data_IF_355448295435
#
_entry.id   IF_355448295435
#
_cell.length_a   1.000
_cell.length_b   1.000
_cell.length_c   1.000
_cell.angle_alpha   90.00
_cell.angle_beta   90.00
_cell.angle_gamma   90.00
#
_symmetry.space_group_name_H-M   'P 1'
#
loop_
_entity.id
_entity.type
_entity.pdbx_description
1 polymer ?
#
# COMPACT_ATOMS: atom_id res chain seq x y z
N UNK A 1 -32.05 2.10 45.34
CA UNK A 1 -31.56 1.18 45.22
C UNK A 1 -29.82 1.14 44.86
N UNK A 2 -28.97 0.84 45.70
CA UNK A 2 -27.78 0.95 45.44
C UNK A 2 -27.03 0.67 44.09
N UNK A 3 -26.53 1.71 43.07
CA UNK A 3 -25.94 1.16 41.67
C UNK A 3 -24.78 1.11 42.01
N UNK A 4 -24.53 -0.52 42.32
CA UNK A 4 -23.24 -1.06 42.26
C UNK A 4 -22.76 -0.36 41.10
N UNK A 5 -21.90 0.50 40.82
CA UNK A 5 -21.29 1.42 39.55
C UNK A 5 -20.11 -0.55 38.95
N UNK A 6 -20.77 -0.73 37.70
CA UNK A 6 -19.43 -0.86 37.11
C UNK A 6 -18.03 -0.48 36.86
N UNK A 7 -17.11 -1.05 36.87
CA UNK A 7 -16.08 -0.22 36.85
C UNK A 7 -15.39 -0.52 35.63
N UNK A 8 -16.04 0.54 34.54
CA UNK A 8 -15.50 0.22 33.30
C UNK A 8 -13.76 1.24 33.26
N UNK A 9 -13.35 0.77 33.07
CA UNK A 9 -11.74 0.71 32.39
C UNK A 9 -11.90 0.79 30.91
N UNK A 10 -12.27 2.55 31.44
CA UNK A 10 -11.80 3.24 29.84
C UNK A 10 -10.26 2.92 29.80
N UNK A 11 -10.21 2.17 29.01
CA UNK A 11 -8.55 2.36 28.20
C UNK A 11 -9.50 3.32 27.02
N UNK A 12 -8.85 4.36 27.41
CA UNK A 12 -8.57 5.35 26.14
C UNK A 12 -7.44 4.76 25.37
N UNK A 13 -7.50 2.99 24.23
CA UNK A 13 -6.97 2.84 22.84
C UNK A 13 -6.85 3.79 22.85
N UNK A 14 -6.25 5.05 22.75
CA UNK A 14 -5.62 6.26 21.78
C UNK A 14 -5.17 5.02 20.52
N UNK A 15 -6.54 5.50 19.69
CA UNK A 15 -5.79 4.66 18.43
C UNK A 15 -4.57 5.57 18.22
N UNK A 16 -3.59 4.97 17.12
CA UNK A 16 -2.33 5.69 17.07
C UNK A 16 -2.24 7.03 16.33
N UNK A 17 -3.78 7.49 16.09
CA UNK A 17 -4.58 8.66 15.63
C UNK A 17 -4.53 9.61 16.35
N UNK A 18 -4.69 10.17 17.90
CA UNK A 18 -4.48 11.54 18.09
C UNK A 18 -3.24 12.24 18.58
N UNK A 19 -2.61 12.69 17.54
CA UNK A 19 -1.58 13.91 17.95
C UNK A 19 -2.41 15.14 17.16
N UNK A 20 -3.54 15.35 18.44
CA UNK A 20 -4.12 16.39 18.14
C UNK A 20 -3.11 17.60 18.49
N UNK A 21 -2.83 18.73 17.15
CA UNK A 21 -1.92 19.83 17.53
C UNK A 21 -3.13 20.74 16.02
N UNK A 22 -3.66 20.96 17.07
CA UNK A 22 -4.41 22.80 16.29
C UNK A 22 -3.34 24.06 15.99
N UNK A 23 -2.71 23.67 14.88
CA UNK A 23 -2.48 24.84 14.57
C UNK A 23 -2.49 25.39 13.10
N UNK A 24 -3.83 26.15 12.68
CA UNK A 24 -4.51 26.84 11.52
C UNK A 24 -3.39 26.68 10.46
N UNK A 25 -4.33 25.76 9.47
CA UNK A 25 -4.37 26.71 8.05
C UNK A 25 -3.19 26.76 7.00
N UNK A 26 -3.61 26.27 5.69
CA UNK A 26 -3.22 26.22 4.34
C UNK A 26 -1.62 26.27 4.39
N UNK A 27 -0.77 25.59 4.00
CA UNK A 27 0.95 25.79 3.73
C UNK A 27 1.32 24.28 3.40
N UNK A 28 0.40 23.30 2.77
CA UNK A 28 0.64 22.50 2.11
C UNK A 28 0.77 22.00 0.52
N UNK A 29 1.02 23.37 -0.52
CA UNK A 29 0.87 23.17 -2.27
C UNK A 29 2.78 23.47 -2.19
N UNK A 30 3.44 24.42 -1.34
CA UNK A 30 4.03 25.36 -1.80
C UNK A 30 5.50 24.69 -1.93
N UNK A 31 5.66 23.54 -1.13
CA UNK A 31 6.58 22.68 -0.05
C UNK A 31 7.24 21.79 -1.36
N UNK A 32 6.20 21.24 -2.38
CA UNK A 32 6.23 20.21 -3.66
C UNK A 32 7.13 21.67 -4.67
N UNK A 33 6.41 22.42 -4.73
CA UNK A 33 6.74 24.05 -5.74
C UNK A 33 7.95 23.92 -5.44
N UNK A 34 8.45 24.11 -4.36
CA UNK A 34 9.81 24.65 -3.78
C UNK A 34 10.93 23.56 -4.27
N UNK A 35 10.60 22.73 -3.63
CA UNK A 35 11.61 21.66 -4.26
C UNK A 35 11.36 21.47 -5.92
N UNK A 36 10.59 21.47 -6.59
CA UNK A 36 10.41 21.53 -8.22
C UNK A 36 11.39 23.25 -8.79
N UNK A 37 11.33 24.05 -7.60
CA UNK A 37 11.56 24.84 -8.42
C UNK A 37 13.21 25.22 -7.37
N UNK A 38 13.50 24.46 -6.65
CA UNK A 38 14.79 24.03 -6.17
C UNK A 38 15.85 23.32 -7.80
N UNK A 39 15.11 22.11 -7.78
CA UNK A 39 15.60 21.19 -8.91
C UNK A 39 15.63 22.06 -10.56
N UNK A 40 14.99 23.14 -10.78
CA UNK A 40 15.08 23.84 -12.07
C UNK A 40 15.68 25.04 -11.78
N UNK A 41 16.27 25.60 -10.52
CA UNK A 41 17.41 25.98 -10.30
C UNK A 41 18.44 25.58 -10.51
N UNK A 42 19.14 24.45 -10.01
CA UNK A 42 19.76 24.03 -10.25
C UNK A 42 20.46 23.29 -11.34
N UNK A 43 19.34 22.67 -12.15
CA UNK A 43 19.30 22.87 -13.56
C UNK A 43 20.43 24.04 -14.27
N UNK A 44 19.30 25.29 -14.10
CA UNK A 44 19.53 26.74 -14.77
C UNK A 44 21.36 26.96 -13.91
N UNK A 45 21.65 26.83 -12.82
CA UNK A 45 22.80 27.35 -12.31
C UNK A 45 23.63 26.28 -13.07
N UNK A 46 23.35 25.02 -13.43
CA UNK A 46 24.42 24.32 -14.61
C UNK A 46 24.49 24.45 -15.82
N UNK A 47 23.18 24.62 -16.62
CA UNK A 47 23.60 25.63 -17.40
C UNK A 47 24.54 27.01 -17.87
N UNK A 48 23.79 27.59 -16.30
CA UNK A 48 24.84 29.16 -16.82
C UNK A 48 26.70 28.82 -16.27
N UNK A 49 27.08 27.25 -15.98
CA UNK A 49 27.80 26.87 -16.21
C UNK A 49 28.68 26.48 -17.24
N UNK A 50 28.01 25.90 -17.91
CA UNK A 50 28.36 25.37 -19.31
C UNK A 50 28.03 25.97 -20.52
N UNK A 51 27.23 27.02 -20.36
CA UNK A 51 27.88 28.38 -21.60
C UNK A 51 28.47 29.39 -21.30
N UNK A 52 28.83 29.49 -19.92
CA UNK A 52 30.20 30.23 -19.98
C UNK A 52 31.75 29.15 -20.55
N UNK A 53 31.21 28.15 -20.73
CA UNK A 53 32.58 27.22 -21.44
C UNK A 53 31.71 27.04 -22.97
N UNK A 54 30.49 27.65 -23.24
CA UNK A 54 30.33 26.82 -24.61
C UNK A 54 30.32 28.63 -25.71
N UNK A 55 30.68 29.35 -25.16
CA UNK A 55 31.14 30.95 -25.82
C UNK A 55 32.13 30.67 -26.81
N UNK A 56 32.39 29.60 -27.53
CA UNK A 56 33.21 30.09 -29.50
C UNK A 56 32.54 28.62 -30.46
N UNK A 57 31.33 28.73 -31.07
CA UNK A 57 31.16 29.22 -32.34
C UNK A 57 29.45 29.23 -32.66
N UNK A 58 29.48 30.41 -33.30
CA UNK A 58 28.38 31.33 -34.22
C UNK A 58 27.43 30.14 -34.93
N UNK A 59 26.18 29.71 -35.10
CA UNK A 59 25.18 30.48 -35.88
C UNK A 59 24.61 29.98 -37.17
N UNK A 60 23.69 29.53 -37.07
CA UNK A 60 22.71 30.14 -38.28
C UNK A 60 21.26 29.15 -38.18
N UNK A 61 20.55 30.30 -37.62
CA UNK A 61 18.43 30.31 -38.60
C UNK A 61 18.03 28.91 -38.79
N UNK A 62 16.78 29.14 -38.43
CA UNK A 62 15.48 28.73 -39.11
C UNK A 62 15.29 28.47 -40.23
N UNK A 63 14.43 27.17 -39.96
CA UNK A 63 13.00 27.56 -40.92
C UNK A 63 12.17 26.42 -40.56
N UNK A 64 10.73 26.68 -40.06
CA UNK A 64 9.56 25.77 -40.33
C UNK A 64 9.11 25.21 -41.22
N UNK A 65 8.56 23.94 -41.17
CA UNK A 65 7.02 23.30 -41.67
C UNK A 65 6.44 22.40 -41.04
N UNK A 66 4.91 22.83 -40.65
CA UNK A 66 3.74 21.73 -40.49
C UNK A 66 3.47 20.30 -41.05
N UNK A 67 3.26 19.48 -40.21
CA UNK A 67 2.74 18.42 -40.84
C UNK A 67 2.27 17.15 -40.26
N UNK A 68 0.70 17.45 -40.32
CA UNK A 68 -0.12 16.13 -39.68
C UNK A 68 0.40 15.41 -38.83
N UNK A 69 0.04 14.89 -37.70
CA UNK A 69 0.06 13.84 -37.03
C UNK A 69 -1.83 12.80 -37.43
N UNK A 70 -1.24 11.83 -38.52
CA UNK A 70 -2.34 10.71 -38.15
C UNK A 70 -1.95 9.66 -36.80
N UNK A 71 -3.18 9.39 -36.17
CA UNK A 71 -2.85 8.16 -35.23
C UNK A 71 -2.40 7.05 -35.60
N UNK A 72 -1.04 6.44 -35.52
CA UNK A 72 -1.47 5.02 -35.37
C UNK A 72 -1.08 4.77 -34.32
N UNK A 73 -2.04 2.97 -34.30
CA UNK A 73 -2.29 2.40 -33.23
C UNK A 73 -0.85 2.23 -32.85
N UNK A 74 -0.53 2.30 -31.55
CA UNK A 74 0.46 1.52 -30.82
C UNK A 74 0.52 0.10 -30.45
N UNK A 75 1.14 -0.91 -31.30
CA UNK A 75 1.27 -2.14 -31.15
C UNK A 75 2.07 -2.29 -30.26
N UNK A 76 1.24 -2.96 -29.06
CA UNK A 76 1.92 -3.48 -27.61
C UNK A 76 2.73 -4.37 -27.77
N UNK A 77 4.11 -4.26 -27.85
CA UNK A 77 5.23 -4.45 -27.72
C UNK A 77 5.73 -5.53 -26.67
N UNK A 78 5.31 -7.13 -26.98
CA UNK A 78 5.53 -8.36 -26.14
C UNK A 78 6.91 -8.66 -25.44
N UNK A 79 7.02 -9.31 -24.36
CA UNK A 79 8.42 -10.18 -23.92
C UNK A 79 8.85 -10.69 -24.91
N UNK A 80 8.54 -11.32 -25.88
CA UNK A 80 9.23 -11.96 -27.29
C UNK A 80 9.56 -11.11 -28.44
N UNK A 81 9.14 -10.00 -27.95
CA UNK A 81 9.70 -8.91 -29.33
C UNK A 81 10.42 -8.37 -28.29
N UNK A 82 10.90 -8.35 -27.50
CA UNK A 82 11.75 -7.43 -26.56
C UNK A 82 13.23 -8.33 -26.60
N UNK A 83 12.95 -9.60 -25.94
CA UNK A 83 14.32 -10.26 -25.76
C UNK A 83 14.76 -10.67 -27.52
N UNK A 84 14.18 -10.55 -28.37
CA UNK A 84 14.42 -10.34 -29.75
C UNK A 84 14.76 -9.27 -30.29
N UNK A 85 14.41 -8.30 -29.85
CA UNK A 85 14.92 -6.56 -29.97
C UNK A 85 16.24 -6.26 -29.42
N UNK A 86 16.09 -6.89 -28.22
CA UNK A 86 17.28 -7.04 -27.75
C UNK A 86 18.65 -8.21 -26.84
N UNK A 87 18.26 -9.27 -28.34
CA UNK A 87 19.25 -10.54 -28.07
C UNK A 87 20.83 -10.29 -27.98
N UNK A 88 21.54 -10.32 -26.97
CA UNK A 88 23.50 -10.05 -26.79
C UNK A 88 23.95 -10.79 -28.59
N UNK A 89 23.31 -11.95 -29.27
CA UNK A 89 24.04 -12.44 -30.45
C UNK A 89 23.62 -11.93 -31.66
N UNK A 90 23.30 -10.70 -31.38
CA UNK A 90 22.57 -9.98 -32.43
C UNK A 90 23.97 -8.97 -32.78
N UNK A 91 24.81 -9.13 -33.44
CA UNK A 91 26.65 -8.67 -33.96
C UNK A 91 26.08 -7.15 -34.55
N UNK A 92 25.02 -6.35 -34.74
CA UNK A 92 24.97 -5.15 -35.04
C UNK A 92 25.47 -4.06 -33.98
N UNK A 93 27.29 -4.21 -34.77
CA UNK A 93 27.51 -3.17 -34.17
C UNK A 93 26.94 -1.52 -34.38
N UNK A 94 26.26 -1.31 -34.42
CA UNK A 94 25.59 0.32 -34.34
C UNK A 94 24.45 0.01 -33.71
N UNK A 95 23.87 -0.98 -32.75
CA UNK A 95 23.02 -0.29 -32.00
C UNK A 95 23.30 -0.26 -30.35
N UNK A 96 23.49 1.00 -29.94
CA UNK A 96 24.37 1.75 -28.86
C UNK A 96 23.71 1.32 -27.35
N UNK A 97 22.02 0.88 -27.54
CA UNK A 97 21.55 0.54 -25.97
C UNK A 97 21.24 -0.70 -25.72
N UNK A 98 21.88 -1.62 -26.37
CA UNK A 98 21.98 -3.34 -25.46
C UNK A 98 22.38 -3.46 -24.01
N UNK A 99 21.51 -3.22 -23.25
CA UNK A 99 21.59 -3.85 -21.79
C UNK A 99 20.90 -4.84 -21.64
N UNK A 100 21.12 -6.28 -21.39
CA UNK A 100 20.59 -7.54 -21.17
C UNK A 100 20.06 -6.98 -20.10
N UNK A 101 18.69 -8.16 -20.19
CA UNK A 101 17.46 -7.56 -19.70
C UNK A 101 17.28 -9.08 -18.19
N UNK A 102 17.64 -8.54 -17.23
CA UNK A 102 17.38 -9.64 -16.26
C UNK A 102 15.93 -10.44 -16.51
N UNK A 103 16.65 -11.94 -15.85
CA UNK A 103 15.37 -13.11 -15.57
C UNK A 103 16.02 -13.44 -14.29
N UNK A 104 15.09 -12.87 -13.19
CA UNK A 104 15.57 -13.43 -11.81
C UNK A 104 14.98 -15.11 -11.85
N UNK A 105 15.47 -15.95 -11.41
CA UNK A 105 14.37 -17.13 -11.70
C UNK A 105 13.54 -16.80 -10.34
N UNK A 106 13.54 -16.50 -9.26
CA UNK A 106 12.23 -15.63 -8.15
C UNK A 106 11.00 -15.52 -8.93
N UNK A 107 11.27 -14.66 -10.24
CA UNK A 107 9.86 -14.47 -11.26
C UNK A 107 9.25 -15.49 -11.35
N UNK A 108 10.03 -16.93 -11.45
CA UNK A 108 9.09 -18.54 -11.82
C UNK A 108 7.99 -18.36 -10.45
N UNK A 109 8.40 -17.98 -9.43
CA UNK A 109 7.57 -18.54 -8.30
C UNK A 109 6.65 -17.06 -7.92
N UNK A 110 7.06 -15.93 -8.15
CA UNK A 110 5.69 -14.77 -7.94
C UNK A 110 5.59 -14.29 -9.09
N UNK A 111 4.46 -13.93 -9.50
CA UNK A 111 3.96 -13.52 -10.14
C UNK A 111 4.23 -11.99 -10.53
N UNK A 112 4.88 -11.54 -11.55
CA UNK A 112 5.41 -9.85 -12.37
C UNK A 112 4.14 -9.29 -12.56
N UNK A 113 3.93 -8.18 -12.12
CA UNK A 113 2.84 -7.50 -12.18
C UNK A 113 3.14 -6.04 -12.95
N UNK A 114 2.89 -6.44 -14.18
CA UNK A 114 3.00 -5.45 -15.44
C UNK A 114 2.41 -5.60 -16.51
N UNK A 115 1.46 -4.31 -16.84
CA UNK A 115 1.02 -4.26 -18.28
C UNK A 115 0.94 -3.71 -19.48
N UNK A 116 2.14 -3.36 -19.46
CA UNK A 116 3.59 -2.53 -20.63
C UNK A 116 4.79 -3.55 -20.98
N UNK A 117 5.48 -3.32 -21.91
CA UNK A 117 6.53 -3.72 -22.10
C UNK A 117 7.46 -2.92 -21.03
N UNK A 118 7.34 -1.56 -21.27
CA UNK A 118 8.35 -0.16 -20.12
C UNK A 118 8.15 -1.13 -18.69
N UNK A 119 7.21 -1.44 -18.23
CA UNK A 119 6.42 -2.00 -16.88
C UNK A 119 7.41 -2.67 -16.37
N UNK A 120 7.33 -4.17 -16.77
CA UNK A 120 7.66 -5.47 -16.95
C UNK A 120 9.70 -4.93 -17.09
N UNK A 121 9.58 -4.58 -18.25
CA UNK A 121 11.18 -3.76 -18.49
C UNK A 121 12.07 -3.38 -17.06
N UNK A 122 11.02 -2.22 -16.68
CA UNK A 122 11.64 -1.83 -15.34
C UNK A 122 11.43 -2.49 -13.88
N UNK A 123 10.53 -3.03 -13.63
CA UNK A 123 10.32 -4.05 -12.60
C UNK A 123 11.27 -5.42 -12.90
N UNK A 124 11.69 -5.91 -13.82
CA UNK A 124 12.79 -6.88 -14.11
C UNK A 124 14.39 -6.05 -13.67
N UNK A 125 14.69 -5.27 -13.96
CA UNK A 125 15.42 -4.17 -13.76
C UNK A 125 15.83 -3.95 -11.97
N UNK A 126 14.82 -3.55 -11.74
CA UNK A 126 14.12 -3.11 -10.29
C UNK A 126 14.67 -4.07 -8.95
N UNK A 127 13.52 -5.45 -9.46
CA UNK A 127 14.12 -6.24 -8.92
C UNK A 127 15.41 -7.06 -8.74
N UNK A 128 16.27 -6.94 -9.70
CA UNK A 128 17.85 -6.90 -9.94
C UNK A 128 18.81 -6.45 -9.21
N UNK A 129 18.13 -4.83 -9.26
CA UNK A 129 19.14 -4.10 -7.78
C UNK A 129 19.85 -3.28 -8.90
N UNK A 130 19.64 -2.94 -10.27
CA UNK A 130 20.41 -2.30 -11.09
C UNK A 130 20.22 -1.44 -10.70
N UNK A 131 21.58 0.13 -11.03
CA UNK A 131 21.69 1.21 -10.50
C UNK A 131 21.32 2.01 -11.82
N UNK A 132 21.80 1.72 -13.30
CA UNK A 132 21.31 2.26 -14.46
C UNK A 132 20.54 1.79 -15.47
N UNK A 133 19.72 2.19 -15.54
CA UNK A 133 18.77 1.66 -16.92
C UNK A 133 18.29 2.52 -17.86
N UNK A 134 19.19 1.90 -18.98
CA UNK A 134 18.40 2.55 -20.41
C UNK A 134 17.27 2.98 -20.84
N UNK A 135 16.64 4.28 -20.45
CA UNK A 135 15.09 3.94 -21.42
C UNK A 135 15.32 4.17 -22.86
N UNK A 136 16.46 4.46 -23.76
CA UNK A 136 16.42 4.79 -25.40
C UNK A 136 15.08 3.75 -26.09
N UNK A 137 14.88 2.53 -25.12
CA UNK A 137 14.07 1.97 -25.92
C UNK A 137 12.51 2.42 -26.02
N UNK A 138 12.28 3.45 -25.29
CA UNK A 138 10.82 3.12 -24.58
C UNK A 138 10.69 5.08 -25.26
N UNK A 139 10.31 5.58 -26.15
CA UNK A 139 9.85 6.82 -26.45
C UNK A 139 8.70 7.22 -25.34
N UNK A 140 8.05 6.70 -24.81
CA UNK A 140 6.86 6.81 -23.75
C UNK A 140 7.60 7.15 -22.71
N UNK A 141 8.88 6.30 -22.38
CA UNK A 141 9.45 7.21 -21.06
C UNK A 141 10.11 8.33 -21.00
N UNK A 142 10.17 9.00 -22.21
CA UNK A 142 11.05 10.62 -22.20
C UNK A 142 9.96 11.57 -22.08
N UNK A 143 8.80 11.20 -21.99
CA UNK A 143 7.89 12.32 -21.10
C UNK A 143 8.15 11.68 -19.57
N UNK A 144 8.79 12.55 -18.56
CA UNK A 144 8.98 12.56 -17.47
C UNK A 144 8.13 12.33 -16.17
N UNK A 145 6.64 13.06 -16.25
CA UNK A 145 5.34 12.70 -15.85
C UNK A 145 4.86 11.50 -15.91
N UNK A 146 5.17 10.90 -17.24
CA UNK A 146 3.87 9.56 -17.45
C UNK A 146 5.49 8.78 -16.82
N UNK A 147 6.77 8.93 -16.88
CA UNK A 147 7.91 7.93 -16.52
C UNK A 147 8.13 7.68 -14.61
N UNK A 148 7.24 8.98 -14.10
CA UNK A 148 7.18 9.31 -12.99
C UNK A 148 6.13 8.00 -12.82
N UNK A 149 5.23 8.55 -13.33
CA UNK A 149 3.94 7.53 -12.57
C UNK A 149 4.07 6.11 -12.99
N UNK A 150 4.65 5.93 -13.76
CA UNK A 150 5.11 4.14 -14.44
C UNK A 150 5.91 3.64 -13.43
N UNK A 151 6.73 4.33 -13.11
CA UNK A 151 8.32 3.73 -11.97
C UNK A 151 7.28 3.72 -10.61
N UNK A 152 6.22 4.57 -10.42
CA UNK A 152 5.77 4.25 -9.43
C UNK A 152 4.45 3.49 -8.79
N UNK A 153 3.96 3.26 -9.74
CA UNK A 153 3.36 1.94 -10.22
C UNK A 153 3.81 0.81 -10.01
N UNK A 154 5.01 0.77 -10.45
CA UNK A 154 6.03 -0.73 -10.86
C UNK A 154 6.55 -0.97 -9.60
N UNK A 155 6.95 0.08 -8.93
CA UNK A 155 7.62 0.14 -7.30
C UNK A 155 6.39 -0.16 -6.52
N UNK A 156 5.11 0.41 -6.50
CA UNK A 156 4.33 -0.18 -5.06
C UNK A 156 3.57 -1.45 -6.13
N UNK A 157 3.39 -1.88 -7.02
CA UNK A 157 2.60 -3.27 -7.48
C UNK A 157 3.19 -4.25 -7.50
N UNK A 158 4.69 -4.22 -7.61
CA UNK A 158 6.09 -5.54 -7.06
C UNK A 158 6.56 -5.26 -6.16
N UNK A 159 5.92 -6.23 -4.93
CA UNK A 159 6.49 -6.31 -3.70
C UNK A 159 8.11 -7.33 -3.86
N UNK A 160 8.52 -7.73 -4.59
CA UNK A 160 10.01 -7.89 -4.91
C UNK A 160 11.04 -7.11 -5.15
N UNK A 161 10.68 -6.07 -5.39
CA UNK A 161 11.02 -4.58 -5.52
C UNK A 161 11.41 -4.17 -4.04
N UNK A 162 12.71 -4.28 -3.64
CA UNK A 162 13.16 -3.60 -1.92
C UNK A 162 14.12 -3.33 -2.10
N UNK A 163 14.13 -1.99 -1.36
CA UNK A 163 15.09 -0.99 -0.89
C UNK A 163 15.55 0.29 -1.66
N UNK A 164 14.82 0.14 -2.59
CA UNK A 164 15.20 1.49 -3.26
C UNK A 164 15.07 3.09 -2.36
N UNK A 165 16.11 3.29 -2.99
CA UNK A 165 16.59 4.93 -1.96
C UNK A 165 16.12 5.87 -2.43
N UNK A 166 16.84 6.74 -3.84
CA UNK A 166 16.56 7.56 -4.70
C UNK A 166 16.89 6.99 -6.09
N UNK A 167 15.86 8.15 -6.85
CA UNK A 167 15.94 7.84 -8.29
C UNK A 167 16.06 9.28 -9.07
N UNK A 168 16.79 9.04 -10.29
CA UNK A 168 16.57 10.54 -11.17
C UNK A 168 16.82 10.04 -12.48
N UNK A 169 15.81 11.05 -13.28
CA UNK A 169 15.72 10.18 -14.92
C UNK A 169 16.93 11.72 -15.73
N UNK A 170 17.79 11.27 -16.37
CA UNK A 170 19.10 11.64 -17.11
C UNK A 170 18.15 11.92 -18.90
N UNK A 171 17.60 12.94 -18.70
CA UNK A 171 16.91 13.08 -20.47
C UNK A 171 17.71 13.16 -21.38
N UNK A 172 19.12 13.72 -21.07
CA UNK A 172 20.12 12.93 -22.35
C UNK A 172 20.95 11.77 -22.29
N UNK A 173 20.81 11.40 -21.63
CA UNK A 173 20.89 9.77 -21.88
C UNK A 173 20.21 9.39 -21.89
N UNK A 174 18.96 9.35 -21.49
CA UNK A 174 17.82 8.57 -21.46
C UNK A 174 17.90 7.53 -20.89
N UNK A 175 18.30 7.89 -19.40
CA UNK A 175 19.06 7.08 -18.21
C UNK A 175 18.27 7.29 -17.02
N UNK A 176 18.03 6.18 -16.75
CA UNK A 176 16.82 5.88 -14.83
C UNK A 176 18.19 5.78 -14.39
N UNK A 177 18.80 6.50 -13.11
CA UNK A 177 19.79 5.98 -12.10
C UNK A 177 19.01 5.84 -10.84
N UNK A 178 19.77 4.44 -10.51
CA UNK A 178 18.63 4.90 -8.81
C UNK A 178 19.73 4.43 -7.80
N UNK A 179 19.65 4.55 -6.55
CA UNK A 179 20.41 4.14 -5.55
C UNK A 179 19.57 3.18 -4.31
N UNK A 180 20.06 1.87 -4.14
CA UNK A 180 19.59 1.32 -3.18
C UNK A 180 20.31 1.54 -1.79
N UNK A 181 19.52 0.83 -0.67
CA UNK A 181 19.94 0.87 0.94
C UNK A 181 20.71 -0.25 0.51
N UNK A 182 20.58 -1.01 0.04
CA UNK A 182 21.29 -2.39 -0.15
C UNK A 182 22.15 -2.45 -1.32
N UNK A 183 23.44 -3.65 -0.74
CA UNK A 183 24.19 -4.19 -2.10
C UNK A 183 23.07 -5.48 -2.31
N UNK A 184 23.44 -4.79 -4.31
CA UNK A 184 22.36 -6.07 -5.24
C UNK A 184 22.81 -7.81 -4.09
N UNK A 185 23.60 -7.99 -3.83
CA UNK A 185 23.51 -9.57 -3.27
C UNK A 185 22.62 -9.43 -1.90
N UNK A 186 22.79 -8.51 -1.19
CA UNK A 186 21.51 -8.64 0.15
C UNK A 186 20.44 -8.80 -0.08
N UNK A 187 19.81 -7.83 -1.38
CA UNK A 187 18.60 -8.11 -1.75
C UNK A 187 18.24 -9.24 -2.24
N UNK A 188 19.29 -9.79 -3.22
CA UNK A 188 18.70 -11.01 -3.64
C UNK A 188 18.65 -12.20 -2.57
N UNK A 189 18.98 -11.91 -1.38
CA UNK A 189 19.76 -12.73 -0.09
C UNK A 189 18.04 -12.65 0.19
N UNK A 190 17.49 -11.48 0.60
CA UNK A 190 16.39 -10.77 1.29
C UNK A 190 15.00 -11.25 0.56
N UNK A 191 14.77 -11.49 -0.94
CA UNK A 191 14.41 -11.61 -1.96
C UNK A 191 14.14 -13.02 -2.21
N UNK A 192 15.32 -13.99 -2.30
CA UNK A 192 14.98 -15.26 -1.83
C UNK A 192 14.29 -15.61 -1.01
N UNK A 193 14.45 -14.96 0.29
CA UNK A 193 14.19 -15.32 1.78
C UNK A 193 12.56 -15.14 1.74
N UNK A 194 12.21 -14.13 1.45
CA UNK A 194 10.56 -13.67 1.03
C UNK A 194 10.01 -14.65 0.28
N UNK A 195 10.21 -15.01 -0.90
CA UNK A 195 9.80 -15.95 -1.43
C UNK A 195 9.77 -17.15 -1.21
N UNK A 196 10.35 -17.63 -0.48
CA UNK A 196 10.54 -18.88 0.34
C UNK A 196 9.13 -19.08 1.06
N UNK A 197 9.37 -17.96 2.14
CA UNK A 197 8.75 -17.82 3.39
C UNK A 197 7.04 -17.65 2.61
N UNK A 198 7.23 -16.82 1.70
CA UNK A 198 5.93 -16.37 1.12
C UNK A 198 4.96 -17.35 0.65
N UNK A 199 5.87 -18.64 -0.09
CA UNK A 199 5.42 -20.48 -0.37
C UNK A 199 5.13 -20.66 0.60
N UNK A 200 5.75 -21.08 1.69
CA UNK A 200 5.22 -21.61 3.11
C UNK A 200 3.96 -21.44 3.72
N UNK A 201 3.94 -19.76 3.60
CA UNK A 201 3.11 -19.27 4.13
C UNK A 201 1.73 -20.18 3.37
N UNK A 202 1.52 -19.60 1.98
CA UNK A 202 0.60 -19.87 1.37
C UNK A 202 -0.02 -22.13 1.19
N UNK A 203 1.26 -22.49 1.06
CA UNK A 203 1.02 -23.62 1.40
C UNK A 203 0.71 -24.30 2.87
N UNK A 204 0.32 -23.58 3.71
CA UNK A 204 0.10 -23.87 5.13
C UNK A 204 -1.28 -23.61 5.42
N UNK A 205 -2.19 -22.13 4.18
CA UNK A 205 -3.21 -21.62 5.12
C UNK A 205 -4.21 -21.54 3.58
N UNK A 206 -3.35 -22.06 2.30
CA UNK A 206 -4.31 -22.05 1.25
C UNK A 206 -4.27 -23.39 0.96
N UNK A 207 -6.13 -23.80 0.83
CA UNK A 207 -5.83 -25.09 0.29
C UNK A 207 -6.94 -25.06 -1.36
N UNK A 208 -6.89 -26.08 -1.94
CA UNK A 208 -7.78 -26.30 -3.41
C UNK A 208 -8.72 -25.79 -3.85
N UNK A 209 -9.90 -26.85 -2.66
CA UNK A 209 -11.13 -26.77 -2.60
C UNK A 209 -11.56 -25.41 -1.66
N UNK A 210 -11.15 -24.30 -1.57
CA UNK A 210 -10.87 -23.00 -1.00
C UNK A 210 -11.81 -22.19 -1.83
N UNK A 211 -13.05 -21.39 -1.56
CA UNK A 211 -13.69 -19.93 -2.19
C UNK A 211 -12.56 -19.23 -2.24
N UNK A 212 -12.61 -18.03 -3.08
CA UNK A 212 -11.89 -16.53 -3.02
C UNK A 212 -11.97 -16.05 -2.02
N UNK A 213 -13.12 -16.12 -1.38
CA UNK A 213 -13.46 -15.27 0.20
C UNK A 213 -12.09 -16.01 1.37
N UNK A 214 -12.39 -17.79 0.84
CA UNK A 214 -11.81 -18.19 1.89
C UNK A 214 -10.63 -18.00 1.84
N UNK A 215 -9.76 -17.81 0.36
CA UNK A 215 -8.26 -17.53 0.43
C UNK A 215 -8.06 -16.13 0.67
N UNK A 216 -8.89 -14.84 0.52
CA UNK A 216 -8.36 -13.71 1.03
C UNK A 216 -8.42 -13.61 2.17
N UNK A 217 -9.48 -14.05 2.83
CA UNK A 217 -9.95 -14.12 4.51
C UNK A 217 -8.82 -14.84 5.13
N UNK A 218 -8.22 -16.34 4.88
CA UNK A 218 -7.07 -16.88 5.54
C UNK A 218 -5.45 -16.05 4.91
N UNK A 219 -5.32 -15.61 3.95
CA UNK A 219 -4.19 -14.45 4.14
C UNK A 219 -4.06 -13.41 4.97
N UNK A 220 -5.63 -12.71 5.01
CA UNK A 220 -5.60 -11.91 6.04
C UNK A 220 -5.37 -12.32 7.68
N UNK A 221 -5.88 -13.01 7.84
CA UNK A 221 -5.75 -13.83 9.31
C UNK A 221 -4.46 -14.06 9.49
N UNK A 222 -3.61 -14.72 8.56
CA UNK A 222 -2.41 -15.34 9.04
C UNK A 222 -1.35 -13.77 9.13
N UNK A 223 -1.86 -12.68 8.44
CA UNK A 223 -1.20 -11.83 8.44
C UNK A 223 -1.61 -11.16 9.55
N UNK A 224 -2.77 -10.75 10.12
CA UNK A 224 -2.94 -10.33 11.20
C UNK A 224 -2.53 -10.86 12.53
N UNK A 225 -2.08 -12.27 12.64
CA UNK A 225 -1.91 -13.01 13.92
C UNK A 225 -0.43 -13.55 13.63
N UNK A 226 0.05 -13.35 12.92
CA UNK A 226 1.67 -13.70 12.68
C UNK A 226 2.46 -12.51 12.37
N UNK A 227 2.07 -11.56 12.19
CA UNK A 227 2.84 -10.13 12.09
C UNK A 227 2.60 -9.30 13.46
N UNK A 228 3.84 -8.28 13.53
CA UNK A 228 3.87 -7.33 15.18
C UNK A 228 3.91 -5.85 14.15
N UNK A 229 3.10 -5.03 14.59
CA UNK A 229 3.22 -3.84 13.97
C UNK A 229 4.56 -3.15 14.74
N UNK A 230 5.37 -2.16 13.75
CA UNK A 230 7.06 -1.68 14.24
C UNK A 230 6.47 -0.39 14.88
N UNK A 231 6.35 -0.07 15.65
CA UNK A 231 6.26 1.16 16.39
C UNK A 231 7.54 1.89 16.29
N UNK A 232 8.69 1.06 16.44
CA UNK A 232 10.01 1.60 16.47
C UNK A 232 10.37 2.30 15.30
N UNK A 233 10.12 1.46 14.33
CA UNK A 233 9.73 2.06 12.88
C UNK A 233 8.92 3.38 12.67
N UNK A 234 8.04 3.25 13.30
CA UNK A 234 7.04 4.30 12.87
C UNK A 234 7.43 5.74 13.06
N UNK A 235 7.55 5.21 14.60
CA UNK A 235 8.39 6.36 15.79
C UNK A 235 9.71 7.09 14.82
N UNK A 236 10.35 5.95 14.20
CA UNK A 236 11.35 6.82 13.85
C UNK A 236 11.17 7.61 12.40
N UNK A 237 9.86 6.95 11.23
CA UNK A 237 9.69 7.72 10.20
C UNK A 237 8.69 9.04 10.99
N UNK A 238 8.26 9.09 11.83
CA UNK A 238 7.80 10.16 12.40
C UNK A 238 8.83 11.37 12.89
N UNK A 239 9.89 10.74 13.28
CA UNK A 239 10.84 12.30 13.88
C UNK A 239 11.53 12.44 12.48
N UNK A 240 11.46 12.01 11.13
CA UNK A 240 12.21 11.76 9.82
C UNK A 240 11.31 13.22 9.26
N UNK A 241 9.75 13.14 9.39
CA UNK A 241 8.44 13.83 9.15
C UNK A 241 7.77 12.82 7.88
N UNK A 242 8.55 11.32 7.51
CA UNK A 242 7.99 10.38 6.99
C UNK A 242 8.33 10.40 5.86
N UNK A 243 10.21 11.19 5.26
CA UNK A 243 11.01 11.60 4.17
C UNK A 243 11.64 10.30 3.91
N UNK A 244 12.02 9.69 5.06
CA UNK A 244 13.21 8.29 5.22
C UNK A 244 12.96 7.89 6.40
N UNK A 245 13.66 7.02 6.73
CA UNK A 245 13.82 6.25 8.06
C UNK A 245 15.63 6.01 8.26
N UNK A 246 15.75 5.45 9.35
CA UNK A 246 17.14 5.02 9.97
C UNK A 246 17.42 3.94 8.97
N UNK A 247 18.31 3.25 8.30
CA UNK A 247 19.21 2.12 7.71
C UNK A 247 18.46 0.36 8.24
N UNK A 248 18.44 1.04 9.72
CA UNK A 248 17.67 -0.37 10.84
C UNK A 248 16.61 -0.55 10.60
N UNK A 249 16.18 0.28 10.16
CA UNK A 249 14.06 -0.05 9.74
C UNK A 249 14.04 0.02 8.72
N UNK A 250 14.48 -0.04 7.49
CA UNK A 250 14.60 -0.45 6.12
C UNK A 250 13.73 -1.43 5.50
N UNK A 251 14.06 -2.52 6.38
CA UNK A 251 13.26 -4.05 6.56
C UNK A 251 11.71 -3.72 6.83
N UNK A 252 11.13 -2.78 7.79
CA UNK A 252 10.07 -2.56 8.43
C UNK A 252 8.75 -2.16 7.38
N UNK A 253 9.76 -1.32 6.15
CA UNK A 253 8.71 -0.62 5.62
C UNK A 253 8.78 -1.66 3.41
N UNK A 254 9.47 -2.69 3.91
CA UNK A 254 9.74 -3.76 2.78
C UNK A 254 8.82 -4.94 2.69
N UNK A 255 8.11 -5.30 1.75
CA UNK A 255 7.56 -6.83 2.11
C UNK A 255 8.43 -8.23 2.92
N UNK A 256 10.13 -7.95 3.31
CA UNK A 256 10.57 -8.81 3.62
C UNK A 256 10.35 -8.93 5.94
N UNK A 257 10.11 -7.40 5.66
CA UNK A 257 9.40 -6.99 7.37
C UNK A 257 8.59 -8.34 7.84
N UNK A 258 7.16 -7.52 7.08
CA UNK A 258 6.00 -8.64 7.59
C UNK A 258 6.28 -10.22 7.44
N UNK A 259 6.75 -10.72 5.97
CA UNK A 259 6.71 -11.90 5.62
C UNK A 259 7.84 -12.77 5.99
N UNK A 260 9.13 -12.16 6.29
CA UNK A 260 10.61 -12.86 7.01
C UNK A 260 10.59 -12.70 8.47
N UNK A 261 10.69 -11.72 8.93
CA UNK A 261 11.33 -10.92 10.27
C UNK A 261 9.41 -10.74 11.15
N UNK A 262 8.39 -11.14 10.66
CA UNK A 262 7.26 -11.02 11.43
C UNK A 262 7.09 -9.63 11.94
N UNK A 263 7.88 -8.31 11.38
CA UNK A 263 7.51 -7.36 12.07
C UNK A 263 7.70 -6.08 10.58
N UNK A 264 6.81 -5.08 11.25
CA UNK A 264 6.83 -4.16 9.86
C UNK A 264 5.79 -3.27 10.10
N UNK A 265 5.80 -1.76 9.25
CA UNK A 265 4.51 -1.11 9.46
C UNK A 265 3.38 -1.41 8.31
N UNK A 266 2.38 -0.14 8.41
CA UNK A 266 1.64 -0.86 7.23
C UNK A 266 1.88 -0.89 5.67
N UNK A 267 2.83 -0.11 4.97
CA UNK A 267 3.66 -0.37 3.56
C UNK A 267 3.98 -1.89 3.51
N UNK A 268 4.94 -2.58 4.84
CA UNK A 268 5.05 -3.90 4.86
C UNK A 268 3.78 -4.72 4.62
N UNK A 269 3.10 -4.57 5.78
CA UNK A 269 1.96 -5.45 5.26
C UNK A 269 0.86 -5.24 4.20
N UNK A 270 0.81 -4.30 3.22
CA UNK A 270 0.36 -4.27 2.46
C UNK A 270 0.99 -4.73 1.09
N UNK A 271 2.01 -4.89 0.64
CA UNK A 271 2.99 -5.72 0.40
C UNK A 271 3.34 -7.09 0.30
N UNK A 272 2.67 -7.46 1.55
CA UNK A 272 2.87 -8.49 1.93
C UNK A 272 1.52 -9.09 1.86
N UNK A 273 0.39 -8.44 1.77
CA UNK A 273 -0.92 -9.29 0.97
C UNK A 273 -0.99 -9.10 -0.37
N UNK A 274 -0.40 -8.46 -0.78
CA UNK A 274 -0.39 -8.11 -2.32
C UNK A 274 0.96 -9.76 -3.02
N UNK A 275 1.60 -9.79 -2.38
CA UNK A 275 2.49 -10.85 -2.92
C UNK A 275 1.96 -12.29 -2.13
N UNK A 276 0.96 -12.52 -0.95
CA UNK A 276 0.51 -13.67 -0.93
C UNK A 276 -0.80 -13.77 -2.05
N UNK A 277 -1.79 -12.63 -1.69
CA UNK A 277 -2.43 -13.05 -2.67
C UNK A 277 -2.23 -13.14 -4.65
N UNK A 278 -1.28 -12.26 -4.83
CA UNK A 278 -0.85 -12.71 -5.99
C UNK A 278 -0.37 -14.35 -6.55
N UNK A 279 0.50 -14.80 -5.53
CA UNK A 279 0.79 -16.31 -5.40
C UNK A 279 -0.65 -16.94 -5.05
N UNK A 280 -1.47 -17.19 -4.88
CA UNK A 280 -2.84 -17.50 -4.88
C UNK A 280 -3.93 -16.93 -5.76
N UNK A 281 -3.07 -16.20 -6.53
CA UNK A 281 -4.02 -16.49 -8.16
C UNK A 281 -5.29 -15.00 -7.72
N UNK A 282 -5.46 -14.29 -6.05
CA UNK A 282 -6.37 -13.47 -5.94
C UNK A 282 -5.67 -11.72 -6.69
N UNK A 283 -7.12 -11.02 -7.71
CA UNK A 283 -6.73 -9.76 -8.32
C UNK A 283 -6.47 -8.88 -6.79
N UNK A 284 -5.56 -8.27 -6.94
CA UNK A 284 -5.30 -7.16 -5.94
C UNK A 284 -4.24 -6.21 -6.18
N UNK A 285 -4.38 -5.22 -5.42
CA UNK A 285 -3.50 -4.32 -6.15
C UNK A 285 -3.18 -3.46 -4.40
N UNK A 286 -1.62 -2.87 -4.58
CA UNK A 286 -1.78 -1.75 -3.53
C UNK A 286 -2.17 -0.22 -3.80
N UNK A 287 -2.37 -0.06 -2.41
CA UNK A 287 -3.28 1.59 -2.47
C UNK A 287 -1.95 2.50 -1.78
N UNK A 288 -1.86 3.28 -1.75
CA UNK A 288 -1.33 4.51 -0.92
C UNK A 288 -2.48 5.92 -0.82
N UNK A 289 -1.96 6.10 0.60
CA UNK A 289 -3.10 7.75 0.54
C UNK A 289 -2.47 8.16 2.39
N UNK A 290 -3.16 8.64 2.68
CA UNK A 290 -3.18 8.66 4.19
C UNK A 290 -4.75 8.51 5.02
N UNK A 291 -4.47 7.63 6.39
CA UNK A 291 -5.35 7.41 7.23
C UNK A 291 -4.88 8.31 8.14
N UNK A 292 -6.49 9.54 8.21
CA UNK A 292 -6.28 10.40 9.20
C UNK A 292 -4.88 11.73 9.08
N UNK A 293 -4.55 11.84 8.07
CA UNK A 293 -3.44 12.92 7.18
C UNK A 293 -2.26 12.52 7.78
N UNK A 294 -2.21 11.20 8.06
CA UNK A 294 -0.45 10.02 8.24
C UNK A 294 -0.31 9.46 7.11
N UNK A 295 0.54 9.34 6.43
CA UNK A 295 0.87 8.46 5.42
C UNK A 295 0.36 7.53 5.26
N UNK A 296 -0.36 6.33 4.59
CA UNK A 296 -0.73 4.90 5.09
C UNK A 296 -0.56 4.41 3.99
N UNK A 297 -0.74 3.15 3.56
CA UNK A 297 -1.13 2.28 2.45
C UNK A 297 -1.73 0.94 3.28
N UNK A 298 -2.47 0.41 2.07
CA UNK A 298 -3.56 -1.11 2.19
C UNK A 298 -3.71 -1.70 0.56
N UNK A 299 -4.60 -2.31 0.94
CA UNK A 299 -5.02 -3.29 -0.47
C UNK A 299 -6.18 -2.92 -1.03
N UNK A 300 -6.49 -2.85 -2.24
CA UNK A 300 -7.99 -3.22 -2.83
C UNK A 300 -7.62 -4.66 -3.58
N UNK A 301 -8.84 -5.42 -3.23
CA UNK A 301 -9.50 -6.57 -4.08
C UNK A 301 -10.40 -6.75 -4.82
N UNK A 302 -10.04 -7.46 -5.91
CA UNK A 302 -11.59 -7.82 -6.99
C UNK A 302 -12.48 -8.46 -6.25
N UNK A 303 -13.61 -8.46 -6.22
CA UNK A 303 -14.95 -8.78 -5.73
C UNK A 303 -15.92 -8.97 -6.76
N UNK A 304 -15.96 -10.16 -7.52
CA UNK A 304 -17.11 -9.55 -8.45
C UNK A 304 -16.80 -8.65 -9.90
N UNK A 305 -17.17 -7.65 -9.76
CA UNK A 305 -17.00 -6.67 -10.58
C UNK A 305 -16.06 -5.07 -10.33
N UNK A 306 -16.32 -5.38 -8.91
CA UNK A 306 -15.86 -3.97 -7.65
C UNK A 306 -14.52 -4.22 -7.08
N UNK A 307 -13.87 -3.51 -6.69
CA UNK A 307 -12.39 -3.44 -5.86
C UNK A 307 -12.98 -2.79 -4.88
N UNK A 308 -12.81 -3.75 -3.61
CA UNK A 308 -13.23 -3.35 -1.97
C UNK A 308 -11.67 -2.98 -1.34
N UNK A 309 -12.01 -2.38 -0.17
CA UNK A 309 -10.82 -2.21 0.33
C UNK A 309 -10.23 -3.05 1.46
N UNK A 310 -9.24 -3.50 1.63
CA UNK A 310 -8.33 -4.53 2.84
C UNK A 310 -7.34 -3.97 3.21
N UNK A 311 -7.62 -3.55 4.56
CA UNK A 311 -6.25 -3.45 5.33
C UNK A 311 -5.84 -4.62 6.90
N UNK A 312 -4.92 -5.40 6.04
CA UNK A 312 -4.47 -6.36 7.12
C UNK A 312 -3.78 -5.86 8.01
N UNK A 313 -2.98 -4.29 8.20
CA UNK A 313 -2.55 -3.98 9.46
C UNK A 313 -3.63 -3.46 10.64
N UNK A 314 -4.96 -3.04 10.38
CA UNK A 314 -5.21 -2.18 11.33
C UNK A 314 -6.51 -3.27 11.84
N UNK A 315 -6.34 -4.79 11.75
CA UNK A 315 -7.35 -5.72 12.25
C UNK A 315 -6.70 -5.61 13.71
N UNK A 316 -7.22 -6.68 14.54
CA UNK A 316 -8.01 -6.90 16.05
C UNK A 316 -6.51 -7.06 16.93
N UNK A 317 -5.31 -7.74 16.37
CA UNK A 317 -4.34 -7.60 17.22
C UNK A 317 -3.79 -5.89 16.97
N UNK A 318 -3.97 -5.25 15.83
CA UNK A 318 -3.29 -3.74 16.07
C UNK A 318 -3.94 -2.42 16.66
N UNK A 319 -4.92 -2.76 16.28
CA UNK A 319 -6.32 -1.72 16.50
C UNK A 319 -7.49 -2.28 17.55
N UNK A 320 -6.97 -3.74 18.03
CA UNK A 320 -8.25 -3.91 18.70
C UNK A 320 -9.51 -4.66 17.86
N UNK A 321 -9.86 -3.81 16.82
CA UNK A 321 -11.32 -4.10 16.19
C UNK A 321 -11.15 -5.27 14.93
N UNK A 322 -11.96 -6.29 15.16
CA UNK A 322 -11.44 -7.92 14.09
C UNK A 322 -12.17 -6.89 12.84
N UNK A 323 -11.25 -7.51 12.00
CA UNK A 323 -11.57 -7.20 10.37
C UNK A 323 -11.80 -5.65 10.37
N UNK A 324 -11.14 -4.76 11.17
CA UNK A 324 -11.24 -3.37 10.00
C UNK A 324 -10.58 -3.15 8.74
N UNK A 325 -11.72 -2.55 8.47
CA UNK A 325 -11.82 -2.47 7.06
C UNK A 325 -11.52 -3.51 5.93
N UNK A 326 -11.94 -4.68 6.24
CA UNK A 326 -11.87 -6.04 5.54
C UNK A 326 -13.10 -5.94 4.33
N UNK A 327 -13.45 -5.98 3.00
CA UNK A 327 -14.22 -6.11 2.18
C UNK A 327 -14.69 -4.95 2.13
N UNK A 328 -14.17 -3.35 2.23
CA UNK A 328 -14.82 -2.19 2.77
C UNK A 328 -15.20 -1.30 1.21
N UNK A 329 -16.39 -0.91 1.18
CA UNK A 329 -16.63 0.42 -0.61
C UNK A 329 -15.18 1.42 -0.26
N UNK A 330 -15.11 1.72 -1.19
CA UNK A 330 -14.49 3.26 -1.12
C UNK A 330 -15.47 4.58 0.12
N UNK A 331 -16.96 4.46 0.04
CA UNK A 331 -17.17 4.94 1.01
C UNK A 331 -16.91 5.01 2.56
N UNK A 332 -17.17 3.69 2.92
CA UNK A 332 -16.49 3.21 4.14
C UNK A 332 -15.51 3.38 4.29
N UNK A 333 -14.53 3.45 3.38
CA UNK A 333 -12.44 3.49 3.70
C UNK A 333 -12.57 5.60 4.12
N UNK A 334 -13.44 6.26 2.83
CA UNK A 334 -13.44 7.59 3.18
C UNK A 334 -13.95 8.16 4.49
N UNK A 335 -15.05 7.57 5.25
CA UNK A 335 -15.64 7.33 6.36
C UNK A 335 -14.55 7.22 7.51
N UNK A 336 -14.10 6.08 7.49
CA UNK A 336 -12.98 5.63 8.61
C UNK A 336 -11.43 6.31 8.45
N UNK A 337 -11.44 7.61 7.84
CA UNK A 337 -10.26 8.54 7.24
C UNK A 337 -9.28 8.06 6.38
N UNK A 338 -9.60 6.73 5.74
CA UNK A 338 -8.78 6.67 4.62
C UNK A 338 -8.63 7.38 3.11
N UNK A 339 -7.61 7.85 2.59
CA UNK A 339 -8.07 8.92 1.57
C UNK A 339 -6.83 8.28 0.16
N UNK A 340 -7.20 7.56 -0.64
CA UNK A 340 -6.33 7.70 -1.50
C UNK A 340 -5.76 9.14 -2.26
N UNK A 341 -4.11 8.47 -2.70
CA UNK A 341 -3.23 9.20 -3.28
C UNK A 341 -3.56 8.53 -4.73
N UNK A 342 -2.72 9.23 -5.80
CA UNK A 342 -2.93 8.70 -7.19
C UNK A 342 -1.28 8.30 -7.08
N UNK A 343 -0.13 8.25 -6.08
CA UNK A 343 1.21 7.95 -6.50
C UNK A 343 0.96 6.42 -6.63
N UNK A 344 0.32 5.57 -6.86
CA UNK A 344 0.19 3.87 -6.83
C UNK A 344 -0.11 3.66 -8.01
N UNK A 345 -0.43 4.15 -9.25
CA UNK A 345 -1.40 3.78 -10.14
C UNK A 345 -0.61 4.67 -11.49
N UNK A 346 -1.02 4.38 -12.42
CA UNK A 346 -1.71 5.11 -13.42
C UNK A 346 -2.70 6.30 -13.67
N UNK A 347 -2.59 8.12 -12.91
CA UNK A 347 -3.87 8.39 -13.24
C UNK A 347 -4.93 8.17 -13.87
N UNK A 348 -4.47 8.21 -15.54
CA UNK A 348 -5.79 7.87 -16.21
C UNK A 348 -6.13 6.91 -15.86
N UNK A 349 -5.96 5.50 -15.42
CA UNK A 349 -6.21 4.23 -15.02
C UNK A 349 -7.62 4.08 -13.43
N UNK A 350 -6.82 5.09 -13.00
CA UNK A 350 -7.06 4.98 -11.68
C UNK A 350 -9.16 4.86 -11.41
N UNK A 351 -9.77 5.25 -12.20
CA UNK A 351 -11.16 5.30 -12.32
C UNK A 351 -11.80 3.75 -12.43
N UNK A 352 -10.50 2.94 -12.43
CA UNK A 352 -11.06 1.16 -12.98
C UNK A 352 -11.45 0.42 -11.26
N UNK A 353 -10.26 1.34 -10.23
CA UNK A 353 -10.27 1.15 -8.83
C UNK A 353 -11.25 1.18 -7.87
N UNK A 354 -12.47 1.33 -8.12
CA UNK A 354 -13.79 1.77 -7.31
C UNK A 354 -14.61 0.61 -7.28
N UNK A 355 -14.79 0.72 -5.73
CA UNK A 355 -15.98 -0.46 -4.83
C UNK A 355 -17.15 1.06 -4.20
N UNK A 356 -18.25 0.42 -4.66
CA UNK A 356 -19.46 1.47 -3.92
C UNK A 356 -20.22 0.16 -3.34
N UNK A 357 -20.21 -0.98 -3.11
CA UNK A 357 -21.27 -2.16 -2.60
C UNK A 357 -20.50 -2.19 -1.04
N UNK A 358 -21.19 -2.49 -0.30
CA UNK A 358 -21.52 -2.32 1.41
C UNK A 358 -21.66 -4.34 1.45
N UNK A 359 -21.69 -5.08 -0.14
CA UNK A 359 -22.72 -6.18 0.26
C UNK A 359 -21.73 -7.27 1.02
N UNK A 360 -20.27 -6.82 0.56
CA UNK A 360 -19.33 -8.02 1.07
C UNK A 360 -18.16 -7.81 2.45
N UNK A 361 -18.61 -6.34 2.57
CA UNK A 361 -18.18 -6.09 4.23
C UNK A 361 -18.47 -7.01 5.29
N UNK A 362 -17.11 -7.01 5.95
CA UNK A 362 -17.58 -8.26 7.10
C UNK A 362 -18.23 -7.79 8.04
N UNK A 363 -18.95 -6.52 8.54
CA UNK A 363 -19.69 -6.25 9.73
C UNK A 363 -21.61 -6.12 8.81
N UNK A 364 -21.58 -6.40 7.37
CA UNK A 364 -22.57 -6.53 6.74
C UNK A 364 -22.67 -8.02 6.78
N UNK A 365 -22.41 -8.41 6.00
CA UNK A 365 -22.11 -10.09 6.01
C UNK A 365 -21.92 -10.79 7.41
N UNK A 366 -21.66 -10.26 8.15
CA UNK A 366 -22.12 -10.79 9.93
C UNK A 366 -23.31 -10.57 10.72
N UNK A 367 -23.85 -9.50 10.44
CA UNK A 367 -24.92 -8.76 11.12
C UNK A 367 -24.37 -7.96 11.93
N UNK A 368 -23.29 -7.20 12.10
CA UNK A 368 -22.75 -6.61 12.91
C UNK A 368 -22.91 -4.87 13.35
N UNK A 369 -23.63 -4.60 12.28
CA UNK A 369 -23.99 -2.85 11.89
C UNK A 369 -25.42 -3.03 13.47
N UNK A 370 -24.90 -1.25 13.71
CA UNK A 370 -26.11 -0.94 14.84
C UNK A 370 -26.62 0.21 14.65
N UNK A 371 -27.91 0.39 14.26
CA UNK A 371 -28.63 1.67 14.00
C UNK A 371 -29.68 2.26 15.49
N UNK A 372 -29.81 1.75 15.97
CA UNK A 372 -30.39 1.85 17.42
C UNK A 372 -29.91 1.54 18.77
N UNK A 373 -30.27 1.64 19.88
CA UNK A 373 -30.04 1.14 21.00
C UNK A 373 -30.60 -0.21 21.56
N UNK A 374 -31.97 -0.70 20.96
CA UNK A 374 -32.54 -1.87 20.84
C UNK A 374 -31.78 -2.80 19.97
N UNK A 375 -31.02 -2.68 18.68
CA UNK A 375 -30.25 -3.35 18.15
C UNK A 375 -28.89 -3.48 18.61
N UNK A 376 -28.60 -2.81 19.50
CA UNK A 376 -27.00 -2.56 20.00
C UNK A 376 -27.10 -3.84 21.37
N UNK A 377 -28.07 -3.40 22.40
CA UNK A 377 -28.53 -4.68 23.03
C UNK A 377 -28.48 -5.81 22.65
N UNK A 378 -29.95 -5.79 21.99
CA UNK A 378 -30.21 -7.16 20.91
C UNK A 378 -28.36 -8.08 20.19
N UNK A 379 -27.84 -7.62 19.99
CA UNK A 379 -26.09 -7.79 19.36
C UNK A 379 -25.07 -7.84 20.32
N UNK A 380 -25.24 -7.30 21.57
CA UNK A 380 -24.62 -7.20 22.47
C UNK A 380 -24.83 -8.57 22.75
N UNK A 381 -26.08 -8.58 23.22
CA UNK A 381 -26.22 -9.62 24.58
C UNK A 381 -26.02 -10.92 23.51
N UNK A 382 -26.08 -11.07 22.18
CA UNK A 382 -26.08 -12.28 21.31
C UNK A 382 -25.33 -12.82 21.29
N UNK A 383 -24.04 -11.27 21.12
CA UNK A 383 -22.74 -11.22 20.66
C UNK A 383 -21.63 -12.29 22.20
N UNK A 384 -22.37 -12.19 23.27
CA UNK A 384 -21.42 -11.88 24.33
C UNK A 384 -22.22 -13.53 25.00
N UNK A 385 -23.37 -14.19 24.58
CA UNK A 385 -23.71 -15.15 24.89
C UNK A 385 -22.94 -16.48 23.54
N UNK A 386 -22.69 -15.90 22.87
CA UNK A 386 -21.86 -17.23 22.06
C UNK A 386 -20.65 -17.28 22.29
N UNK A 387 -20.24 -16.95 23.43
CA UNK A 387 -18.89 -17.26 24.47
C UNK A 387 -17.77 -16.86 23.11
N UNK A 388 -17.78 -16.21 22.45
CA UNK A 388 -16.85 -15.17 22.00
C UNK A 388 -15.87 -14.45 22.88
N UNK A 389 -14.79 -14.66 22.72
CA UNK A 389 -13.50 -13.90 23.63
C UNK A 389 -13.86 -12.17 23.51
N UNK A 390 -14.00 -11.75 22.27
CA UNK A 390 -14.47 -10.31 21.95
C UNK A 390 -16.01 -10.57 20.88
N UNK A 391 -16.44 -9.14 20.95
CA UNK A 391 -17.65 -8.33 20.41
C UNK A 391 -17.30 -7.42 19.88
N UNK A 392 -17.75 -7.20 18.62
CA UNK A 392 -17.11 -5.94 17.78
C UNK A 392 -18.57 -5.61 17.23
N UNK A 393 -19.04 -4.65 16.87
CA UNK A 393 -19.99 -3.78 16.47
C UNK A 393 -20.22 -2.58 15.82
N UNK A 394 -20.29 -2.09 14.78
CA UNK A 394 -20.44 -1.11 13.76
C UNK A 394 -21.61 -0.21 14.06
N UNK A 395 -21.14 1.02 14.74
CA UNK A 395 -22.62 2.16 14.88
C UNK A 395 -23.05 2.41 13.08
N UNK A 396 -23.94 2.73 12.82
CA UNK A 396 -24.50 3.39 11.66
C UNK A 396 -25.51 4.77 12.44
N UNK A 397 -25.16 4.93 13.62
CA UNK A 397 -25.98 6.14 14.23
C UNK A 397 -25.16 6.50 15.05
N UNK A 398 -25.26 7.72 15.46
CA UNK A 398 -24.94 8.73 16.61
C UNK A 398 -25.78 8.41 17.81
N UNK A 399 -25.45 7.77 19.02
CA UNK A 399 -25.97 7.12 20.48
C UNK A 399 -25.24 7.74 21.12
N UNK A 400 -26.50 7.98 22.17
CA UNK A 400 -25.95 8.77 23.73
C UNK A 400 -24.72 7.85 24.54
N UNK A 401 -23.89 8.26 24.55
CA UNK A 401 -22.93 7.42 25.50
C UNK A 401 -23.65 6.74 26.83
N UNK A 402 -23.83 7.89 27.41
CA UNK A 402 -24.82 7.20 28.97
C UNK A 402 -25.85 6.21 28.74
N UNK A 403 -26.50 6.24 27.45
CA UNK A 403 -27.48 5.39 27.21
C UNK A 403 -26.89 4.17 26.72
N UNK A 404 -26.11 4.23 25.48
CA UNK A 404 -25.03 2.53 25.62
C UNK A 404 -24.40 2.54 26.70
N UNK A 405 -23.99 2.76 27.83
CA UNK A 405 -23.29 2.50 29.28
C UNK A 405 -24.20 1.63 29.87
N UNK A 406 -25.54 2.12 30.29
CA UNK A 406 -26.55 1.68 30.90
C UNK A 406 -26.94 0.47 30.02
N UNK A 407 -27.40 0.14 28.74
CA UNK A 407 -27.36 -1.16 27.95
C UNK A 407 -26.34 -1.91 27.86
N UNK A 408 -24.69 -1.77 27.99
CA UNK A 408 -23.75 -2.75 28.57
C UNK A 408 -24.03 -3.04 29.90
N UNK A 409 -24.53 -1.89 31.06
CA UNK A 409 -24.18 -2.63 32.20
C UNK A 409 -25.55 -3.70 32.47
N UNK A 410 -27.24 -3.70 31.94
CA UNK A 410 -27.91 -4.06 31.90
C UNK A 410 -27.90 -5.35 31.38
N UNK A 411 -27.02 -5.88 29.85
CA UNK A 411 -26.70 -6.80 29.54
C UNK A 411 -25.42 -7.93 30.33
N UNK A 412 -24.49 -7.03 30.80
CA UNK A 412 -23.79 -7.87 31.58
C UNK A 412 -24.18 -8.06 32.73
N UNK A 413 -25.07 -7.70 33.49
CA UNK A 413 -25.65 -8.13 34.45
C UNK A 413 -26.61 -9.31 33.81
N UNK A 414 -27.47 -9.50 33.00
CA UNK A 414 -28.15 -10.63 32.63
C UNK A 414 -27.87 -11.95 31.85
N UNK A 415 -26.32 -11.51 30.95
CA UNK A 415 -26.36 -12.82 30.49
C UNK A 415 -24.83 -13.06 30.59
N UNK A 416 -23.10 -12.15 31.64
CA UNK A 416 -22.16 -11.85 31.55
C UNK A 416 -21.52 -11.57 32.89
N UNK A 417 -22.12 -11.82 33.67
CA UNK A 417 -22.39 -11.05 35.39
C UNK A 417 -20.70 -11.12 35.66
N UNK A 418 -19.94 -11.81 35.21
CA UNK A 418 -18.48 -11.82 35.44
C UNK A 418 -17.93 -10.51 35.00
N UNK A 419 -18.62 -10.00 33.46
CA UNK A 419 -17.66 -8.92 33.02
C UNK A 419 -18.02 -7.40 33.56
N UNK A 420 -19.27 -7.87 34.59
CA UNK A 420 -18.89 -6.42 34.94
C UNK A 420 -18.14 -5.78 36.20
N UNK A 421 -17.47 -6.59 36.33
CA UNK A 421 -15.99 -5.84 37.36
C UNK A 421 -14.47 -6.21 36.44
N UNK A 422 -14.52 -7.05 35.40
CA UNK A 422 -13.69 -7.24 34.52
C UNK A 422 -13.44 -6.92 33.26
N UNK A 423 -14.74 -6.71 32.45
CA UNK A 423 -14.86 -6.59 30.69
C UNK A 423 -14.53 -5.57 30.67
N UNK A 424 -13.56 -5.25 29.58
CA UNK A 424 -13.38 -4.00 28.42
C UNK A 424 -13.72 -3.48 27.58
N UNK A 425 -14.17 -2.39 27.45
CA UNK A 425 -14.90 -1.08 26.56
C UNK A 425 -14.44 -0.35 26.30
N UNK A 426 -14.13 -0.11 24.88
CA UNK A 426 -13.72 1.20 23.84
C UNK A 426 -14.16 0.84 22.47
N UNK A 427 -14.05 2.45 22.13
CA UNK A 427 -14.76 2.97 20.89
C UNK A 427 -13.21 3.43 20.15
N UNK A 428 -13.29 3.15 18.87
CA UNK A 428 -12.61 3.40 17.80
C UNK A 428 -13.66 4.00 16.57
N UNK A 429 -13.48 5.24 16.16
CA UNK A 429 -14.12 5.43 15.33
C UNK A 429 -15.47 5.27 15.66
N UNK A 430 -16.54 4.74 14.69
CA UNK A 430 -17.84 3.94 14.35
C UNK A 430 -17.94 2.66 14.94
N UNK A 431 -16.73 1.84 15.74
CA UNK A 431 -16.82 0.56 16.13
C UNK A 431 -16.91 0.72 17.76
N UNK A 432 -17.38 -0.22 18.38
CA UNK A 432 -17.64 -0.67 19.52
C UNK A 432 -16.66 -2.03 20.11
N UNK A 433 -16.08 -2.43 20.89
CA UNK A 433 -15.55 -3.72 20.78
C UNK A 433 -15.47 -3.71 22.46
N UNK A 434 -15.54 -5.12 22.92
CA UNK A 434 -15.85 -6.13 24.30
C UNK A 434 -15.10 -6.68 24.45
N UNK A 435 -14.33 -7.00 25.26
CA UNK A 435 -13.69 -8.29 25.65
C UNK A 435 -14.20 -9.21 27.08
N UNK A 436 -14.36 -10.10 26.66
CA UNK A 436 -14.76 -10.78 28.04
C UNK A 436 -13.26 -11.54 28.81
#
# INVERSE_FOLDING_TARGET
>A
MMHTGVKFIYKVVIPLLMCSFLLTGCFWIDMLAEYRQNLVNAQLEERARENTSASKIEDSTADSTDDSISETSEEKLTIADIKKKYDPDITDSNKKDMQPVPDPVILEEVPLNADSALEEYLARFLIHGQKRISLQAFPEAQNAEGLYDTLQKVMYQNPLIIGLDTYWYNSLTKTLVITYQDSQSTMTGKQQKTVTEARLIIDSIIQEEMTDEERRQAIYDYLEQNATYDDEAYDNSVLHNYKYVDSEYDDAFSTYGVIVEKLGVCMSYAYSYKMLADIAGIDSIIVTGTLDDVPHAWNKVKIGDEWLNIDSTNGANNSGVPYFLYNSSDGMATNLGYIEDEDYWLDEELYQFTGSTSKYDYYVVHDLEVKSLSEYRAKLSKGLQSGASTVSLRLLADMDEDEMLDVISEVYNEVAPELLEIGEYYEIENYVVFHQ
#
